data_IF_492202158964
#
_entry.id   IF_492202158964
#
_cell.length_a   1.000
_cell.length_b   1.000
_cell.length_c   1.000
_cell.angle_alpha   90.00
_cell.angle_beta   90.00
_cell.angle_gamma   90.00
#
_symmetry.space_group_name_H-M   'P 1'
#
loop_
_entity.id
_entity.type
_entity.pdbx_description
1 polymer ?
#
# COMPACT_ATOMS: atom_id res chain seq x y z
N UNK A 1 -0.40 -5.20 23.38
CA UNK A 1 1.10 -5.05 24.18
C UNK A 1 1.40 -3.46 24.56
N UNK A 2 1.59 -2.56 23.16
CA UNK A 2 2.21 -1.43 23.81
C UNK A 2 0.97 -0.45 24.65
N UNK A 3 -0.33 -0.72 25.15
CA UNK A 3 -1.09 -0.68 26.13
C UNK A 3 0.04 -1.35 27.52
N UNK A 4 0.32 -2.23 27.50
CA UNK A 4 1.18 -2.66 28.91
C UNK A 4 2.46 -1.76 28.88
N UNK A 5 2.76 -1.71 27.90
CA UNK A 5 4.59 -0.67 27.65
C UNK A 5 4.21 1.04 28.27
N UNK A 6 3.02 1.25 27.91
CA UNK A 6 2.56 2.51 28.38
C UNK A 6 2.06 2.81 29.30
N UNK A 7 1.39 1.54 30.12
CA UNK A 7 0.99 1.56 31.27
C UNK A 7 2.09 1.42 32.43
N UNK A 8 3.50 0.56 31.98
CA UNK A 8 3.97 0.24 33.18
C UNK A 8 5.20 1.67 32.88
N UNK A 9 4.86 2.28 31.81
CA UNK A 9 6.24 3.62 31.78
C UNK A 9 5.14 4.43 32.64
N UNK A 10 4.31 4.62 32.90
CA UNK A 10 3.31 5.53 33.83
C UNK A 10 3.00 5.15 34.77
N UNK A 11 3.24 3.63 35.28
CA UNK A 11 3.40 3.25 36.71
C UNK A 11 4.81 3.59 37.28
N UNK A 12 5.83 3.21 36.39
CA UNK A 12 7.27 3.54 36.93
C UNK A 12 7.84 4.88 36.22
N UNK A 13 6.59 6.15 36.32
CA UNK A 13 7.03 7.27 36.28
C UNK A 13 6.95 7.82 37.81
N UNK A 14 7.80 8.88 38.37
CA UNK A 14 8.22 9.07 39.59
C UNK A 14 6.45 10.04 39.66
N UNK A 15 5.88 9.73 40.51
CA UNK A 15 4.29 10.36 41.15
C UNK A 15 4.84 11.81 41.90
N UNK A 16 4.45 12.24 40.39
CA UNK A 16 4.14 13.71 40.56
C UNK A 16 3.43 14.01 42.09
N UNK A 17 4.01 14.82 43.36
CA UNK A 17 3.40 14.96 44.45
C UNK A 17 1.84 14.82 44.20
N UNK A 18 0.59 14.38 44.54
CA UNK A 18 -0.24 14.95 45.09
C UNK A 18 -0.10 15.63 45.98
N UNK A 19 -0.05 17.31 45.83
CA UNK A 19 -0.55 18.09 46.68
C UNK A 19 -1.86 18.11 47.35
N UNK A 20 -2.13 17.27 48.44
CA UNK A 20 -3.67 17.53 49.29
C UNK A 20 -3.49 18.49 50.24
N UNK A 21 -4.05 19.45 49.30
CA UNK A 21 -4.70 20.79 50.68
C UNK A 21 -6.21 20.19 51.18
N UNK A 22 -6.87 19.75 52.39
CA UNK A 22 -7.82 19.66 52.99
C UNK A 22 -9.27 19.48 52.49
N UNK A 23 -9.98 18.60 52.66
CA UNK A 23 -11.31 19.21 52.78
C UNK A 23 -12.20 18.03 52.47
N UNK A 24 -12.36 16.73 53.53
CA UNK A 24 -14.31 16.27 53.77
C UNK A 24 -14.33 15.08 52.60
N UNK A 25 -14.36 13.88 53.55
CA UNK A 25 -15.38 13.01 54.16
C UNK A 25 -16.06 12.21 52.18
N UNK A 26 -15.81 11.46 52.03
CA UNK A 26 -16.82 9.81 52.05
C UNK A 26 -15.83 8.75 51.68
N UNK A 27 -16.79 7.94 51.80
CA UNK A 27 -16.68 6.28 51.46
C UNK A 27 -15.21 5.08 50.41
N UNK A 28 -15.18 4.43 51.77
CA UNK A 28 -14.27 3.23 51.43
C UNK A 28 -13.84 2.67 50.44
N UNK A 29 -12.26 3.04 50.39
CA UNK A 29 -11.45 2.16 49.15
C UNK A 29 -10.91 1.69 50.28
N UNK A 30 -10.01 -0.32 50.04
CA UNK A 30 -9.37 -0.49 50.94
C UNK A 30 -8.01 0.00 50.73
N UNK A 31 -7.51 0.94 51.46
CA UNK A 31 -6.37 1.41 51.59
C UNK A 31 -4.99 0.40 51.49
N UNK A 32 -4.31 -0.03 50.94
CA UNK A 32 -3.36 -0.88 51.25
C UNK A 32 -2.05 -0.12 51.65
N UNK A 33 -1.71 -0.19 52.71
CA UNK A 33 -1.18 0.21 53.52
C UNK A 33 0.11 -0.69 53.37
N UNK A 34 1.12 -0.33 52.84
CA UNK A 34 2.77 -0.98 52.53
C UNK A 34 3.28 0.20 53.66
N UNK A 35 3.45 -1.18 54.91
CA UNK A 35 3.86 -1.31 56.22
C UNK A 35 5.50 -0.90 55.81
N UNK A 36 6.25 0.13 56.03
CA UNK A 36 7.55 0.46 55.52
C UNK A 36 8.36 -0.78 56.29
N UNK A 37 8.78 -1.74 55.67
CA UNK A 37 10.22 -2.63 56.32
C UNK A 37 11.17 -2.25 55.84
N UNK A 38 12.42 -1.54 56.58
CA UNK A 38 13.65 -1.61 56.02
C UNK A 38 14.26 -1.34 54.66
N UNK A 39 15.77 -1.21 54.37
CA UNK A 39 16.37 -0.76 53.31
C UNK A 39 16.62 -1.60 52.43
N UNK A 40 16.06 -2.44 52.77
CA UNK A 40 16.86 -3.49 51.51
C UNK A 40 15.71 -3.90 49.96
N UNK A 41 14.69 -3.43 50.26
CA UNK A 41 13.22 -3.63 49.36
C UNK A 41 14.03 -2.70 47.94
N UNK A 42 14.82 -1.54 47.88
CA UNK A 42 14.72 -0.67 46.71
C UNK A 42 15.82 -1.40 45.83
N UNK A 43 16.94 -2.43 45.87
CA UNK A 43 17.13 -2.80 45.39
C UNK A 43 16.78 -4.00 44.71
N UNK A 44 15.45 -5.03 44.91
CA UNK A 44 15.24 -5.84 44.40
C UNK A 44 13.94 -5.29 43.52
N UNK A 45 13.34 -3.92 43.91
CA UNK A 45 12.40 -3.25 42.95
C UNK A 45 12.89 -2.50 42.22
N UNK A 46 14.54 -2.07 42.01
CA UNK A 46 15.49 -1.72 41.18
C UNK A 46 15.42 -2.46 40.45
N UNK A 47 15.98 -4.08 40.42
CA UNK A 47 16.38 -5.46 39.59
C UNK A 47 14.81 -5.44 38.57
N UNK A 48 13.97 -5.52 39.27
CA UNK A 48 12.36 -6.12 38.89
C UNK A 48 12.19 -4.64 37.27
N UNK A 49 12.03 -3.39 38.16
CA UNK A 49 11.85 -2.55 36.95
C UNK A 49 13.07 -2.54 36.12
N UNK A 50 14.17 -2.66 36.01
CA UNK A 50 14.90 -2.97 34.73
C UNK A 50 14.84 -4.07 33.97
N UNK A 51 14.18 -5.06 34.15
CA UNK A 51 13.99 -6.44 33.99
C UNK A 51 12.34 -6.28 33.44
N UNK A 52 11.56 -5.44 33.78
CA UNK A 52 9.95 -4.94 33.27
C UNK A 52 10.06 -3.80 32.15
N UNK A 53 11.14 -2.81 32.06
CA UNK A 53 11.77 -1.84 31.10
C UNK A 53 12.34 -2.92 29.66
N UNK A 54 12.97 -3.91 29.64
CA UNK A 54 13.30 -4.80 29.16
C UNK A 54 12.92 -5.30 28.62
N UNK A 55 11.56 -6.34 29.17
CA UNK A 55 10.63 -7.33 28.60
C UNK A 55 9.73 -6.26 27.83
N UNK A 56 9.26 -5.07 28.30
CA UNK A 56 8.73 -4.10 27.56
C UNK A 56 9.13 -3.37 26.62
N UNK A 57 10.60 -3.50 25.99
CA UNK A 57 11.80 -2.90 24.79
C UNK A 57 11.63 -4.47 23.67
N UNK A 58 11.38 -5.70 24.15
CA UNK A 58 11.54 -6.62 23.43
C UNK A 58 9.86 -6.92 23.30
N UNK A 59 8.51 -6.63 23.91
CA UNK A 59 7.41 -6.55 23.33
C UNK A 59 6.86 -5.86 22.27
N UNK A 60 7.80 -4.41 22.59
CA UNK A 60 7.81 -3.42 21.57
C UNK A 60 8.20 -3.79 20.13
N UNK A 61 9.65 -4.46 20.16
CA UNK A 61 10.44 -4.66 18.71
C UNK A 61 9.11 -5.72 18.65
N UNK A 62 8.85 -6.74 18.76
CA UNK A 62 7.88 -7.87 18.56
C UNK A 62 6.80 -7.23 18.04
N UNK A 63 6.28 -6.48 18.06
CA UNK A 63 5.19 -5.90 17.51
C UNK A 63 5.01 -5.04 16.33
N UNK A 64 6.42 -4.26 16.08
CA UNK A 64 6.87 -3.59 14.95
C UNK A 64 6.93 -4.42 14.05
N UNK A 65 7.28 -6.11 14.43
CA UNK A 65 8.39 -7.00 13.33
C UNK A 65 7.00 -7.49 13.04
N UNK A 66 5.76 -7.71 13.81
CA UNK A 66 4.60 -8.24 13.67
C UNK A 66 3.79 -7.43 12.35
N UNK A 67 3.61 -6.01 12.35
CA UNK A 67 2.98 -4.78 12.11
C UNK A 67 4.15 -4.77 10.44
N UNK A 68 5.56 -5.33 10.25
CA UNK A 68 5.75 -5.54 9.42
C UNK A 68 5.50 -6.28 8.29
N UNK A 69 5.56 -7.85 8.86
CA UNK A 69 5.33 -9.09 8.27
C UNK A 69 3.88 -8.79 7.12
N UNK A 70 2.95 -8.19 8.43
CA UNK A 70 1.61 -8.10 7.86
C UNK A 70 1.41 -7.09 6.34
N UNK A 71 1.92 -5.84 6.74
CA UNK A 71 2.40 -4.83 5.70
C UNK A 71 3.22 -5.63 4.41
N UNK A 72 4.09 -6.39 4.38
CA UNK A 72 4.85 -7.61 3.87
C UNK A 72 3.79 -8.42 2.85
N UNK A 73 2.76 -9.18 4.03
CA UNK A 73 2.22 -10.34 3.82
C UNK A 73 0.70 -10.06 2.42
N UNK A 74 0.44 -8.42 2.78
CA UNK A 74 -0.74 -7.96 2.10
C UNK A 74 -0.13 -7.71 0.57
N UNK A 75 1.02 -7.45 0.45
CA UNK A 75 1.76 -6.99 -0.46
C UNK A 75 2.28 -8.16 -1.21
N UNK A 76 2.82 -9.63 -0.50
CA UNK A 76 2.89 -10.63 -1.28
C UNK A 76 1.12 -11.45 -1.96
N UNK A 77 0.09 -11.05 -1.15
CA UNK A 77 -1.29 -11.10 -1.78
C UNK A 77 -1.49 -10.30 -3.02
N UNK A 78 -1.43 -9.28 -2.99
CA UNK A 78 -1.38 -8.37 -4.29
C UNK A 78 -0.17 -8.81 -5.57
N UNK A 79 0.92 -9.10 -5.50
CA UNK A 79 1.51 -10.00 -6.19
C UNK A 79 1.18 -11.61 -6.91
N UNK A 80 0.54 -12.23 -5.57
CA UNK A 80 0.36 -13.60 -5.90
C UNK A 80 -0.82 -13.57 -6.55
N UNK A 81 -2.24 -12.66 -6.80
CA UNK A 81 -3.03 -12.80 -7.51
C UNK A 81 -2.80 -11.98 -8.46
N UNK A 82 -2.29 -10.83 -8.75
CA UNK A 82 -2.48 -9.89 -9.96
C UNK A 82 -1.34 -10.73 -11.13
N UNK A 83 0.21 -10.99 -10.30
CA UNK A 83 1.13 -11.11 -11.20
C UNK A 83 0.35 -12.32 -12.66
N UNK A 84 1.01 -12.07 -13.67
CA UNK A 84 0.32 -12.95 -14.72
C UNK A 84 1.56 -13.94 -15.05
N UNK A 85 0.81 -15.60 -14.65
CA UNK A 85 1.17 -16.68 -14.84
C UNK A 85 1.52 -16.79 -16.03
N UNK A 86 2.50 -17.18 -16.69
CA UNK A 86 3.34 -17.44 -18.09
C UNK A 86 2.27 -17.37 -19.24
N UNK A 87 0.85 -18.27 -18.53
CA UNK A 87 -0.17 -18.23 -20.17
C UNK A 87 -1.50 -17.67 -19.60
N UNK A 88 -1.40 -17.06 -18.33
CA UNK A 88 -2.97 -16.65 -17.93
C UNK A 88 -3.23 -15.13 -17.91
N UNK A 89 -3.78 -14.20 -19.46
CA UNK A 89 -3.53 -13.29 -19.44
C UNK A 89 -4.97 -12.42 -18.55
N UNK A 90 -5.58 -13.85 -18.16
CA UNK A 90 -7.17 -13.29 -17.05
C UNK A 90 -7.05 -13.06 -15.81
N UNK A 91 -6.72 -11.70 -15.78
CA UNK A 91 -6.64 -11.35 -14.44
C UNK A 91 -7.89 -11.56 -13.66
N UNK A 92 -9.28 -11.42 -14.10
CA UNK A 92 -10.78 -11.43 -13.98
C UNK A 92 -11.07 -12.25 -12.45
N UNK A 93 -10.87 -13.35 -12.64
CA UNK A 93 -11.09 -14.49 -11.14
C UNK A 93 -10.38 -13.62 -10.48
N UNK A 94 -9.02 -13.31 -9.93
CA UNK A 94 -8.14 -12.87 -9.27
C UNK A 94 -8.52 -11.74 -8.48
N UNK A 95 -9.03 -10.53 -9.59
CA UNK A 95 -9.58 -8.98 -8.72
C UNK A 95 -10.42 -9.06 -7.70
N UNK A 96 -11.58 -10.08 -8.18
CA UNK A 96 -12.44 -10.34 -7.01
C UNK A 96 -12.43 -11.09 -6.32
N UNK A 97 -11.21 -11.87 -5.96
CA UNK A 97 -10.53 -12.82 -5.25
C UNK A 97 -9.82 -12.11 -4.32
N UNK A 98 -8.78 -11.08 -4.78
CA UNK A 98 -8.20 -10.56 -4.12
C UNK A 98 -9.07 -9.10 -3.27
N UNK A 99 -9.48 -8.29 -3.84
CA UNK A 99 -10.99 -7.71 -3.42
C UNK A 99 -11.41 -8.19 -2.36
N UNK A 100 -11.93 -9.51 -2.06
CA UNK A 100 -12.20 -10.37 -0.91
C UNK A 100 -11.37 -10.74 -0.07
N UNK A 101 -10.27 -10.64 -0.39
CA UNK A 101 -8.72 -11.23 0.73
C UNK A 101 -8.48 -10.25 1.26
N UNK A 102 -8.71 -8.74 0.71
CA UNK A 102 -8.47 -7.91 1.24
C UNK A 102 -8.97 -7.11 2.57
N UNK A 103 -10.61 -7.48 2.16
CA UNK A 103 -11.88 -7.05 2.84
C UNK A 103 -11.70 -7.89 4.53
N UNK A 104 -11.35 -9.13 4.23
CA UNK A 104 -11.47 -10.45 5.32
C UNK A 104 -10.02 -9.89 6.32
N UNK A 105 -8.79 -9.53 5.71
CA UNK A 105 -7.88 -8.97 6.44
C UNK A 105 -8.42 -7.93 6.91
N UNK A 106 -8.68 -6.65 6.66
CA UNK A 106 -8.94 -5.29 6.80
C UNK A 106 -10.02 -5.79 8.36
N UNK A 107 -10.81 -6.72 7.81
CA UNK A 107 -11.95 -6.52 9.15
C UNK A 107 -10.98 -7.52 10.14
N UNK A 108 -10.50 -8.69 10.18
CA UNK A 108 -9.40 -9.31 11.15
C UNK A 108 -8.90 -8.53 12.14
N UNK A 109 -7.63 -7.63 10.97
CA UNK A 109 -7.29 -6.65 11.90
C UNK A 109 -7.55 -5.63 12.46
N UNK A 110 -9.03 -4.89 11.76
CA UNK A 110 -9.95 -4.12 12.77
C UNK A 110 -9.88 -4.76 13.78
N UNK A 111 -10.04 -6.04 14.58
CA UNK A 111 -10.57 -6.43 15.74
C UNK A 111 -9.31 -6.14 16.98
N UNK A 112 -8.06 -6.31 16.27
CA UNK A 112 -6.95 -6.45 17.34
C UNK A 112 -5.92 -5.08 17.10
N UNK A 113 -5.85 -4.27 15.92
CA UNK A 113 -5.07 -3.61 15.69
C UNK A 113 -5.87 -2.04 16.05
N UNK A 114 -4.95 -0.90 16.46
CA UNK A 114 -5.40 0.87 15.94
C UNK A 114 -5.30 0.94 14.45
N UNK A 115 -6.82 1.83 14.42
CA UNK A 115 -6.83 2.51 12.74
C UNK A 115 -5.51 2.85 11.96
N UNK A 116 -4.47 3.32 12.75
CA UNK A 116 -3.52 4.11 12.06
C UNK A 116 -2.20 2.91 11.91
N UNK A 117 -2.52 1.66 12.52
CA UNK A 117 -1.49 0.61 12.32
C UNK A 117 -2.59 -0.44 10.91
N UNK A 118 -3.62 -0.38 10.98
CA UNK A 118 -4.32 -1.11 10.25
C UNK A 118 -3.92 -0.54 8.49
N UNK A 119 -3.89 1.05 9.21
CA UNK A 119 -3.22 1.87 7.53
C UNK A 119 -2.41 2.21 6.92
N UNK A 120 -0.98 1.81 7.70
CA UNK A 120 0.29 1.61 7.81
C UNK A 120 0.17 0.30 7.00
N UNK A 121 -0.22 -0.73 7.51
CA UNK A 121 -0.75 -2.12 6.65
C UNK A 121 -0.86 -2.23 5.12
N UNK A 122 -2.05 -0.85 4.76
CA UNK A 122 -2.55 -0.63 3.41
C UNK A 122 -1.65 0.06 2.85
N UNK A 123 -1.20 0.97 3.28
CA UNK A 123 -0.50 2.06 2.70
C UNK A 123 0.49 1.91 1.56
N UNK A 124 0.06 2.49 -0.14
CA UNK A 124 1.66 2.52 -1.07
C UNK A 124 0.75 0.86 -1.66
N UNK A 125 -0.68 0.76 -1.38
CA UNK A 125 -0.98 -0.44 -2.19
C UNK A 125 -1.87 -0.04 -3.49
N UNK A 126 -2.21 0.66 -3.83
CA UNK A 126 -2.99 0.93 -4.84
C UNK A 126 -1.79 1.27 -5.70
N UNK A 127 -0.55 1.86 -5.50
CA UNK A 127 0.66 2.05 -6.31
C UNK A 127 1.13 1.07 -6.99
N UNK A 128 1.42 0.19 -5.82
CA UNK A 128 1.71 -1.46 -6.30
C UNK A 128 1.06 -2.36 -7.16
N UNK A 129 -0.11 -2.05 -6.48
CA UNK A 129 -1.38 -2.50 -7.98
C UNK A 129 -0.98 -1.83 -9.05
N UNK A 130 -1.51 -0.56 -8.87
CA UNK A 130 -1.23 0.00 -10.23
C UNK A 130 -0.06 0.13 -11.24
N UNK A 131 1.04 -0.63 -10.50
CA UNK A 131 2.51 -0.83 -11.26
C UNK A 131 2.77 -2.06 -11.59
N UNK A 132 1.83 -3.05 -10.60
CA UNK A 132 1.47 -4.67 -11.24
C UNK A 132 0.85 -4.54 -12.71
N UNK A 133 -0.27 -4.13 -12.89
CA UNK A 133 -1.25 -3.73 -13.69
C UNK A 133 -0.52 -3.34 -14.97
N UNK A 134 -0.16 -2.25 -15.10
CA UNK A 134 0.95 -1.39 -16.32
C UNK A 134 1.99 -2.17 -16.90
N UNK A 135 2.64 -3.18 -15.17
CA UNK A 135 3.83 -3.81 -16.08
C UNK A 135 3.50 -4.95 -16.99
N UNK A 136 2.17 -5.25 -16.59
CA UNK A 136 1.17 -7.04 -17.28
C UNK A 136 1.39 -6.69 -18.70
N UNK A 137 1.05 -5.20 -19.43
CA UNK A 137 1.04 -5.07 -20.79
C UNK A 137 2.00 -6.13 -21.71
N UNK A 138 3.49 -5.95 -21.04
CA UNK A 138 3.96 -5.73 -21.66
C UNK A 138 4.27 -7.57 -22.02
N UNK A 139 2.87 -8.48 -21.52
CA UNK A 139 2.92 -9.87 -21.69
C UNK A 139 1.46 -9.77 -22.54
N UNK A 140 1.06 -8.93 -22.94
CA UNK A 140 -0.22 -9.25 -23.77
C UNK A 140 0.31 -9.15 -25.21
N UNK A 141 -0.66 -10.25 -26.01
CA UNK A 141 -0.62 -10.47 -27.30
C UNK A 141 -1.24 -9.41 -27.98
N UNK A 142 -2.68 -9.18 -27.79
CA UNK A 142 -3.63 -8.60 -28.33
C UNK A 142 -4.51 -7.85 -26.95
N UNK A 143 -5.30 -6.81 -27.48
CA UNK A 143 -6.11 -5.84 -26.68
C UNK A 143 -7.10 -4.93 -27.30
N UNK A 144 -8.69 -5.88 -27.12
CA UNK A 144 -9.45 -4.65 -27.84
C UNK A 144 -10.00 -3.50 -26.69
N UNK A 145 -11.26 -3.12 -26.99
CA UNK A 145 -12.20 -1.90 -26.83
C UNK A 145 -12.64 -2.62 -25.77
N UNK A 146 -13.22 -3.79 -25.08
CA UNK A 146 -13.76 -4.67 -24.33
C UNK A 146 -12.27 -5.12 -23.52
N UNK A 147 -11.31 -5.73 -23.58
CA UNK A 147 -10.77 -5.83 -22.88
C UNK A 147 -10.06 -4.33 -21.56
N UNK A 148 -9.82 -3.54 -22.51
CA UNK A 148 -9.80 -2.35 -22.23
C UNK A 148 -10.57 -1.86 -20.97
N UNK A 149 -12.10 -1.67 -21.26
CA UNK A 149 -13.48 -1.50 -20.39
C UNK A 149 -13.43 -2.77 -19.02
N UNK A 150 -13.03 -4.10 -19.79
CA UNK A 150 -12.91 -4.65 -18.50
C UNK A 150 -12.06 -4.51 -17.75
N UNK A 151 -10.58 -4.47 -18.07
CA UNK A 151 -9.54 -3.95 -17.16
C UNK A 151 -9.79 -2.77 -16.08
N UNK A 152 -10.38 -1.96 -16.67
CA UNK A 152 -11.36 -0.34 -16.14
C UNK A 152 -11.89 -1.23 -15.10
N UNK A 153 -12.82 -1.60 -15.15
CA UNK A 153 -14.00 -2.12 -14.01
C UNK A 153 -13.24 -3.34 -13.08
N UNK A 154 -12.24 -3.54 -13.33
CA UNK A 154 -11.06 -4.41 -12.12
C UNK A 154 -10.42 -3.51 -11.73
N UNK A 155 -9.82 -2.69 -12.12
CA UNK A 155 -9.19 -0.89 -11.27
C UNK A 155 -10.24 -0.29 -10.76
N UNK A 156 -11.13 -0.12 -11.23
CA UNK A 156 -12.24 0.31 -10.09
C UNK A 156 -12.97 -0.40 -8.62
N UNK A 157 -12.72 -1.55 -9.18
CA UNK A 157 -13.27 -2.70 -8.21
C UNK A 157 -12.33 -2.94 -6.94
N UNK A 158 -10.85 -2.95 -7.31
CA UNK A 158 -9.92 -2.56 -6.63
C UNK A 158 -9.61 -1.08 -6.01
N UNK A 159 -9.78 -0.05 -6.66
CA UNK A 159 -9.99 0.93 -6.06
C UNK A 159 -11.10 1.45 -4.59
N UNK A 160 -12.26 0.68 -5.00
CA UNK A 160 -13.34 0.90 -4.05
C UNK A 160 -12.92 -0.20 -2.89
N UNK A 161 -12.36 -1.35 -2.64
CA UNK A 161 -11.89 -1.83 -2.15
C UNK A 161 -11.08 -1.31 -1.60
N UNK A 162 -9.58 -0.96 -1.87
CA UNK A 162 -8.66 -0.31 -0.78
C UNK A 162 -8.91 1.06 -0.22
N UNK A 163 -9.67 1.81 -1.16
CA UNK A 163 -10.24 3.61 -0.98
C UNK A 163 -11.45 3.01 0.55
N UNK A 164 -12.04 1.89 0.41
CA UNK A 164 -12.84 1.55 1.68
C UNK A 164 -12.23 1.49 2.72
N UNK A 165 -10.77 0.93 2.84
CA UNK A 165 -9.46 0.32 3.97
C UNK A 165 -9.05 1.64 4.75
N UNK A 166 -8.49 2.19 3.40
CA UNK A 166 -7.17 3.07 3.45
C UNK A 166 -8.36 4.54 3.50
N UNK A 167 -9.49 4.68 3.87
CA UNK A 167 -10.11 5.79 3.47
C UNK A 167 -9.52 7.08 2.79
N UNK A 168 -8.82 6.74 2.43
CA UNK A 168 -8.32 7.45 1.10
C UNK A 168 -8.35 7.41 -0.31
N UNK A 169 -8.43 8.36 -0.85
CA UNK A 169 -8.32 8.40 -2.60
C UNK A 169 -7.10 8.30 -3.36
N UNK A 170 -7.26 6.91 -4.24
CA UNK A 170 -6.22 6.32 -4.59
C UNK A 170 -5.81 7.02 -6.22
N UNK A 171 -5.18 7.63 -6.07
CA UNK A 171 -4.89 8.55 -7.32
C UNK A 171 -4.06 7.84 -8.35
N UNK A 172 -3.15 6.90 -7.97
CA UNK A 172 -2.37 5.72 -8.74
C UNK A 172 -3.10 5.07 -9.11
N UNK A 173 -4.50 4.23 -8.81
CA UNK A 173 -5.20 3.74 -9.18
C UNK A 173 -6.19 4.31 -10.77
N UNK A 174 -6.63 5.65 -10.35
CA UNK A 174 -6.79 6.67 -11.38
C UNK A 174 -5.78 6.74 -12.64
N UNK A 175 -5.08 6.86 -12.10
CA UNK A 175 -3.75 7.23 -13.24
C UNK A 175 -3.27 5.82 -14.02
N UNK A 176 -3.75 4.76 -13.24
CA UNK A 176 -3.34 3.48 -14.05
C UNK A 176 -4.72 2.94 -14.90
N UNK A 177 -6.17 3.46 -14.32
CA UNK A 177 -7.13 3.22 -15.12
C UNK A 177 -6.70 4.49 -16.86
N UNK A 178 -6.41 5.54 -16.41
CA UNK A 178 -6.23 6.15 -17.73
C UNK A 178 -4.86 5.76 -18.68
N UNK A 179 -4.22 4.96 -18.18
CA UNK A 179 -3.07 4.39 -18.74
C UNK A 179 -3.63 2.80 -19.61
N UNK A 180 -4.69 2.13 -19.14
CA UNK A 180 -5.67 1.31 -20.04
C UNK A 180 -5.92 2.17 -21.10
N UNK A 181 -6.77 3.26 -20.87
CA UNK A 181 -7.31 3.81 -21.38
C UNK A 181 -6.53 4.66 -22.64
N UNK A 182 -5.25 4.58 -22.81
CA UNK A 182 -4.53 4.88 -23.55
C UNK A 182 -3.74 4.25 -24.34
N UNK A 183 -4.20 2.33 -24.52
CA UNK A 183 -3.64 1.52 -25.28
C UNK A 183 -5.10 1.78 -26.22
N UNK A 184 -6.23 2.41 -26.31
CA UNK A 184 -7.08 2.50 -27.11
C UNK A 184 -6.82 3.48 -28.48
N UNK A 185 -5.85 4.24 -28.22
CA UNK A 185 -5.22 5.40 -29.09
C UNK A 185 -4.61 5.16 -30.44
N UNK A 186 -4.25 5.55 -30.75
CA UNK A 186 -3.22 5.36 -32.10
C UNK A 186 -2.05 6.20 -31.73
N UNK A 187 -0.21 5.06 -32.37
CA UNK A 187 0.13 5.73 -31.69
C UNK A 187 0.83 7.27 -31.95
N UNK A 188 0.26 7.88 -33.11
CA UNK A 188 0.42 9.31 -33.21
C UNK A 188 -0.42 10.12 -32.19
N UNK A 189 -1.69 10.04 -31.61
CA UNK A 189 -2.24 10.57 -30.67
C UNK A 189 -1.39 10.30 -29.11
N UNK A 190 -0.89 9.22 -29.26
CA UNK A 190 -0.04 9.28 -27.80
C UNK A 190 1.10 10.03 -27.79
N UNK A 191 1.75 10.22 -28.91
CA UNK A 191 2.85 10.58 -29.30
C UNK A 191 2.56 12.70 -29.05
N UNK A 192 1.42 12.95 -29.73
CA UNK A 192 0.69 14.47 -29.51
C UNK A 192 0.52 14.23 -28.23
N UNK A 193 -0.05 13.49 -27.27
CA UNK A 193 -0.67 14.20 -25.80
C UNK A 193 0.36 14.25 -25.26
N UNK A 194 1.59 13.56 -25.39
CA UNK A 194 3.15 13.52 -24.74
C UNK A 194 3.55 14.95 -25.17
N UNK A 195 3.60 15.63 -26.34
CA UNK A 195 3.90 17.11 -26.44
C UNK A 195 3.32 17.87 -26.32
N UNK A 196 2.05 17.98 -25.81
CA UNK A 196 1.13 18.93 -25.36
C UNK A 196 0.50 18.59 -24.25
N UNK A 197 1.08 17.68 -23.46
CA UNK A 197 0.62 17.64 -21.66
C UNK A 197 1.94 17.62 -20.72
N UNK A 198 2.69 17.03 -21.48
CA UNK A 198 3.93 16.14 -20.95
C UNK A 198 4.11 14.64 -20.20
N UNK A 199 4.79 14.06 -20.78
CA UNK A 199 4.91 12.65 -20.13
C UNK A 199 4.44 12.00 -18.96
N UNK A 200 3.29 11.68 -18.66
CA UNK A 200 2.71 11.34 -17.58
C UNK A 200 3.23 9.78 -16.95
N UNK A 201 3.88 8.78 -17.82
CA UNK A 201 4.23 7.68 -17.92
C UNK A 201 5.84 7.34 -18.31
N UNK A 202 6.43 6.16 -18.03
CA UNK A 202 7.68 6.05 -17.88
C UNK A 202 8.11 6.02 -19.06
N UNK A 203 8.84 6.25 -20.00
CA UNK A 203 9.50 5.79 -21.18
C UNK A 203 9.75 3.99 -21.13
N UNK A 204 9.77 3.13 -20.75
CA UNK A 204 9.10 2.00 -20.55
C UNK A 204 7.86 1.42 -20.76
N UNK A 205 6.72 2.32 -19.68
CA UNK A 205 5.24 1.77 -20.02
C UNK A 205 4.93 2.30 -21.42
N UNK A 206 5.74 3.40 -21.84
CA UNK A 206 5.27 4.19 -23.90
C UNK A 206 5.81 3.15 -24.32
N UNK A 207 7.03 2.74 -24.44
CA UNK A 207 7.09 1.68 -25.30
C UNK A 207 6.37 0.09 -25.18
N UNK A 208 6.23 -0.37 -23.74
CA UNK A 208 5.11 -1.69 -24.14
C UNK A 208 4.03 -1.47 -24.44
N UNK A 209 3.40 -0.33 -24.58
CA UNK A 209 2.03 0.26 -24.76
C UNK A 209 1.95 0.89 -26.42
N UNK A 210 3.00 1.08 -26.61
CA UNK A 210 3.43 0.62 -28.66
C UNK A 210 3.92 -0.08 -28.98
N UNK A 211 4.46 -0.98 -28.38
CA UNK A 211 4.99 -2.18 -28.94
C UNK A 211 3.04 -3.13 -29.17
N UNK A 212 2.24 -3.08 -27.96
CA UNK A 212 1.31 -4.03 -27.74
C UNK A 212 0.09 -3.35 -29.64
N UNK A 213 0.31 -2.18 -29.51
CA UNK A 213 -0.82 -1.58 -30.55
C UNK A 213 -0.35 -1.84 -31.72
N UNK A 214 0.85 -1.39 -31.80
CA UNK A 214 1.48 -2.19 -33.14
C UNK A 214 1.44 -3.61 -33.69
N UNK A 215 1.72 -4.56 -32.45
CA UNK A 215 1.38 -5.86 -32.76
C UNK A 215 0.01 -6.08 -33.13
N UNK A 216 -1.09 -5.59 -32.38
CA UNK A 216 -3.09 -5.06 -32.80
C UNK A 216 -2.96 -4.92 -34.21
N UNK A 217 -2.53 -3.74 -34.67
CA UNK A 217 -2.38 -3.19 -35.91
C UNK A 217 -1.40 -3.97 -37.41
N UNK A 218 -0.64 -4.59 -36.97
CA UNK A 218 0.25 -5.31 -38.07
C UNK A 218 -0.78 -6.46 -38.38
N UNK A 219 -1.76 -6.90 -37.21
CA UNK A 219 -2.38 -8.51 -37.61
C UNK A 219 -3.79 -7.45 -38.41
N UNK A 220 -4.20 -6.89 -38.06
CA UNK A 220 -5.51 -6.12 -38.81
C UNK A 220 -4.93 -5.62 -40.49
N UNK A 221 -4.39 -5.16 -40.39
CA UNK A 221 -3.69 -4.60 -41.71
C UNK A 221 -2.93 -5.05 -42.47
N UNK A 222 -2.58 -4.32 -43.97
CA UNK A 222 -1.24 -4.23 -44.24
C UNK A 222 -0.31 -3.78 -43.75
N UNK A 223 1.08 -4.05 -43.81
CA UNK A 223 1.62 -3.30 -43.01
C UNK A 223 2.52 -2.11 -43.54
N UNK A 224 1.61 -0.98 -43.54
CA UNK A 224 2.23 0.50 -44.25
C UNK A 224 2.53 1.42 -43.30
N UNK A 225 3.22 1.07 -41.92
CA UNK A 225 3.99 1.61 -40.66
C UNK A 225 5.23 0.77 -39.90
N UNK A 226 6.46 0.89 -40.67
CA UNK A 226 7.34 0.46 -39.15
C UNK A 226 7.35 0.94 -38.48
N UNK A 227 7.26 -0.01 -36.79
CA UNK A 227 7.04 -0.07 -35.61
C UNK A 227 8.24 0.82 -35.28
N UNK A 228 9.45 0.84 -35.80
CA UNK A 228 10.75 1.40 -35.78
C UNK A 228 10.72 3.78 -35.46
N UNK A 229 9.37 3.20 -36.42
CA UNK A 229 9.31 4.89 -36.91
C UNK A 229 8.61 5.74 -35.10
N UNK A 230 7.73 4.79 -34.57
CA UNK A 230 6.75 5.62 -33.76
C UNK A 230 7.85 5.10 -32.46
N UNK A 231 8.19 4.25 -31.99
CA UNK A 231 9.61 3.76 -31.22
C UNK A 231 10.85 5.00 -31.41
N UNK A 232 11.52 5.77 -32.03
CA UNK A 232 12.30 6.41 -32.57
C UNK A 232 11.61 7.79 -32.24
N UNK A 233 10.83 8.27 -32.61
CA UNK A 233 9.63 9.10 -32.48
C UNK A 233 9.47 9.56 -31.18
N UNK A 234 9.62 8.34 -30.20
CA UNK A 234 8.85 8.72 -28.81
C UNK A 234 10.22 8.75 -28.13
N UNK A 235 11.61 8.03 -28.25
CA UNK A 235 12.59 8.35 -27.89
C UNK A 235 13.21 10.11 -28.43
N UNK A 236 13.07 10.44 -28.96
CA UNK A 236 13.38 11.86 -29.42
C UNK A 236 12.67 12.95 -29.06
N UNK A 237 11.19 13.32 -28.98
CA UNK A 237 10.16 13.60 -27.77
C UNK A 237 10.78 13.14 -26.10
N UNK A 238 11.02 12.47 -25.90
CA UNK A 238 11.23 11.99 -24.38
C UNK A 238 12.34 12.66 -24.29
N UNK A 239 13.31 12.50 -25.32
CA UNK A 239 15.06 12.94 -24.79
C UNK A 239 14.82 14.96 -25.08
N UNK A 240 14.23 15.38 -25.54
CA UNK A 240 13.60 16.98 -25.77
C UNK A 240 13.27 17.46 -24.71
N UNK A 241 12.41 16.67 -24.20
CA UNK A 241 11.64 17.22 -23.08
C UNK A 241 12.08 17.00 -21.51
N UNK A 242 12.59 15.68 -21.64
CA UNK A 242 14.00 15.91 -20.41
C UNK A 242 14.83 17.02 -20.42
N UNK A 243 15.29 17.85 -21.71
CA UNK A 243 16.37 18.95 -21.78
C UNK A 243 15.37 20.52 -21.44
N UNK A 244 14.22 19.85 -21.63
CA UNK A 244 13.35 20.97 -21.55
C UNK A 244 13.31 21.75 -19.92
N UNK A 245 13.30 20.66 -19.07
CA UNK A 245 13.31 20.78 -17.73
C UNK A 245 14.32 20.03 -16.80
#
# INVERSE_FOLDING_TARGET
MEWFSSRLSLLLSPSTAISTSQGTTFSAIPQIYVTSAAPQSDSVTSQLSVTLESLAGEFLELAHTCLLVLHLEVRVQCFHYLLPKKNNIYVEPKVIELSRSLATLDEAMSTCLQPEKTKYIFEGIGDMIGKILMSSVQFWTRIDQSDVNKMGRHIYTLQQSIASITMSREISLDQTRRYFHLLTLSPDEILNDILESGPQYTDLEYMHALQLIHRCRTRAASPTTDPNIHMNRLNDILTEMRRKY
#
